data_IF_046366813026
#
_entry.id   IF_046366813026
#
_cell.length_a   1.000
_cell.length_b   1.000
_cell.length_c   1.000
_cell.angle_alpha   90.00
_cell.angle_beta   90.00
_cell.angle_gamma   90.00
#
_symmetry.space_group_name_H-M   'P 1'
#
loop_
_entity.id
_entity.type
_entity.pdbx_description
1 polymer ?
#
# COMPACT_ATOMS: atom_id res chain seq x y z
N UNK A 1 -9.38 15.26 -0.50
CA UNK A 1 -8.10 14.69 -0.53
C UNK A 1 -7.61 14.05 0.59
N UNK A 2 -7.97 14.94 2.22
CA UNK A 2 -6.89 14.83 3.52
C UNK A 2 -7.30 13.66 3.69
N UNK A 3 -8.64 13.63 3.50
CA UNK A 3 -9.36 12.03 3.93
C UNK A 3 -8.75 10.90 3.60
N UNK A 4 -8.81 11.02 2.62
CA UNK A 4 -7.85 9.72 1.83
C UNK A 4 -6.98 9.41 2.64
N UNK A 5 -5.76 10.59 1.97
CA UNK A 5 -4.43 10.37 2.21
C UNK A 5 -4.11 9.82 3.94
N UNK A 6 -4.73 10.52 4.77
CA UNK A 6 -4.91 9.70 6.41
C UNK A 6 -5.23 8.46 6.29
N UNK A 7 -6.50 8.05 5.93
CA UNK A 7 -6.40 6.45 5.81
C UNK A 7 -5.30 5.75 5.00
N UNK A 8 -5.21 6.40 3.65
CA UNK A 8 -3.87 5.51 3.16
C UNK A 8 -2.30 5.35 4.25
N UNK A 9 -2.47 6.39 5.16
CA UNK A 9 -1.26 6.78 6.30
C UNK A 9 -1.32 5.45 7.70
N UNK A 10 -2.36 5.52 7.81
CA UNK A 10 -3.02 4.89 8.82
C UNK A 10 -3.02 3.19 8.15
N UNK A 11 -3.07 2.77 7.04
CA UNK A 11 -3.03 1.76 6.01
C UNK A 11 -1.98 0.92 6.58
N UNK A 12 -0.91 2.16 5.69
CA UNK A 12 0.65 2.09 5.40
C UNK A 12 1.46 1.87 6.75
N UNK A 13 1.26 2.40 7.81
CA UNK A 13 1.83 2.26 9.13
C UNK A 13 1.33 1.01 9.77
N UNK A 14 0.16 0.36 9.86
CA UNK A 14 0.17 -0.56 10.60
C UNK A 14 -0.46 -2.20 9.61
N UNK A 15 -0.39 -1.80 8.65
CA UNK A 15 -0.50 -3.33 7.47
C UNK A 15 0.43 -3.81 6.73
N UNK A 16 1.30 -2.34 6.21
CA UNK A 16 2.44 -2.61 5.49
C UNK A 16 3.77 -4.08 6.04
N UNK A 17 3.81 -4.22 6.62
CA UNK A 17 4.47 -5.24 7.66
C UNK A 17 3.77 -6.61 7.15
N UNK A 18 2.85 -6.51 7.72
CA UNK A 18 2.23 -8.03 7.89
C UNK A 18 1.68 -8.07 6.07
N UNK A 19 1.38 -6.93 5.07
CA UNK A 19 1.22 -7.21 3.72
C UNK A 19 2.30 -7.79 3.12
N UNK A 20 3.51 -6.96 3.56
CA UNK A 20 5.02 -7.69 2.70
C UNK A 20 5.18 -8.92 3.75
N UNK A 21 5.25 -9.36 4.70
CA UNK A 21 5.71 -10.96 4.75
C UNK A 21 4.94 -11.72 4.31
N UNK A 22 3.68 -11.73 4.49
CA UNK A 22 2.90 -12.59 3.71
C UNK A 22 3.21 -12.43 2.35
N UNK A 23 3.01 -11.79 1.16
CA UNK A 23 2.91 -11.89 -0.12
C UNK A 23 4.17 -12.03 -0.38
N UNK A 24 5.68 -11.94 0.66
CA UNK A 24 7.14 -12.79 0.15
C UNK A 24 7.00 -13.87 0.85
N UNK A 25 6.09 -14.21 1.37
CA UNK A 25 5.94 -15.81 2.27
C UNK A 25 5.99 -16.75 1.51
N UNK A 26 6.89 -18.40 1.48
CA UNK A 26 6.90 -19.27 0.36
C UNK A 26 5.38 -20.31 0.73
N UNK A 27 4.80 -20.97 -0.51
CA UNK A 27 3.48 -21.56 -0.25
C UNK A 27 3.50 -22.57 0.84
N UNK A 28 2.75 -22.40 1.53
CA UNK A 28 2.67 -23.03 3.02
C UNK A 28 1.62 -24.04 2.99
N UNK A 29 1.93 -25.70 2.31
CA UNK A 29 1.05 -26.61 2.40
C UNK A 29 -0.36 -26.55 2.40
N UNK A 30 -0.58 -27.57 3.45
CA UNK A 30 -2.44 -27.55 3.47
C UNK A 30 -2.73 -26.98 4.75
N UNK A 31 -2.48 -25.86 4.50
CA UNK A 31 -2.42 -24.44 5.21
C UNK A 31 -3.89 -23.28 4.81
N UNK A 32 -5.03 -23.89 4.74
CA UNK A 32 -6.22 -22.97 4.24
C UNK A 32 -6.12 -21.45 4.90
N UNK A 33 -6.21 -21.35 6.02
CA UNK A 33 -5.97 -20.09 6.53
C UNK A 33 -4.81 -19.05 6.57
N UNK A 34 -3.43 -19.62 5.97
CA UNK A 34 -2.52 -19.07 5.67
C UNK A 34 -2.56 -18.76 4.24
N UNK A 35 -3.19 -19.67 3.63
CA UNK A 35 -3.45 -19.47 1.92
C UNK A 35 -5.02 -17.99 1.70
N UNK A 36 -5.72 -18.03 2.82
CA UNK A 36 -6.72 -17.07 2.69
C UNK A 36 -5.97 -15.38 2.88
N UNK A 37 -5.10 -15.61 4.04
CA UNK A 37 -4.34 -14.34 4.37
C UNK A 37 -3.53 -14.30 3.34
N UNK A 38 -2.78 -15.14 2.61
CA UNK A 38 -1.85 -14.77 1.49
C UNK A 38 -2.67 -13.95 0.13
N UNK A 39 -3.79 -14.33 0.06
CA UNK A 39 -4.90 -13.82 -0.94
C UNK A 39 -5.15 -12.46 -0.35
N UNK A 40 -5.88 -12.53 0.92
CA UNK A 40 -6.21 -11.27 1.00
C UNK A 40 -4.90 -9.57 1.56
N UNK A 41 -3.68 -10.27 1.64
CA UNK A 41 -2.33 -9.47 1.36
C UNK A 41 -2.12 -9.19 0.06
N UNK A 42 -2.08 -10.13 -0.77
CA UNK A 42 -1.84 -10.06 -2.43
C UNK A 42 -2.85 -8.95 -3.00
N UNK A 43 -4.21 -8.72 -2.42
CA UNK A 43 -5.24 -8.25 -3.03
C UNK A 43 -4.83 -6.05 -2.46
N UNK A 44 -4.55 -6.22 -1.35
CA UNK A 44 -3.75 -5.56 -0.16
C UNK A 44 -2.92 -4.62 -1.25
N UNK A 45 -2.33 -5.49 -1.33
CA UNK A 45 -0.50 -5.16 -1.91
C UNK A 45 -0.93 -4.44 -3.47
N UNK A 46 -2.39 -4.83 -4.06
CA UNK A 46 -2.69 -4.60 -5.37
C UNK A 46 -3.42 -3.30 -5.69
N UNK A 47 -4.25 -3.56 -4.67
CA UNK A 47 -4.75 -2.32 -4.35
C UNK A 47 -4.10 -1.07 -4.12
N UNK A 48 -3.30 -1.14 -3.00
CA UNK A 48 -2.04 -0.29 -2.91
C UNK A 48 -1.05 0.01 -3.94
N UNK A 49 -0.89 -0.58 -5.37
CA UNK A 49 0.01 -0.18 -6.32
C UNK A 49 -1.01 0.39 -7.26
N UNK A 50 -2.53 0.27 -7.18
CA UNK A 50 -3.31 0.90 -7.75
C UNK A 50 -3.35 2.41 -7.79
N UNK A 51 -3.24 2.47 -6.14
CA UNK A 51 -3.26 4.18 -5.64
C UNK A 51 -1.86 4.87 -5.92
N UNK A 52 -0.79 3.67 -5.74
CA UNK A 52 0.18 5.04 -6.11
C UNK A 52 0.49 5.08 -7.43
N UNK A 53 0.27 4.17 -8.83
CA UNK A 53 -0.23 4.64 -9.70
C UNK A 53 -1.06 5.82 -10.20
N UNK A 54 -2.30 5.71 -9.69
CA UNK A 54 -2.99 7.16 -9.18
C UNK A 54 -2.34 8.29 -9.08
N UNK A 55 -1.28 8.43 -7.65
CA UNK A 55 -0.51 9.06 -7.43
C UNK A 55 0.74 10.20 -8.14
N UNK A 56 1.35 8.67 -8.93
CA UNK A 56 2.39 9.24 -9.68
C UNK A 56 1.53 9.63 -11.05
N UNK A 57 1.11 9.91 -11.49
CA UNK A 57 0.12 10.30 -12.18
C UNK A 57 -0.05 11.99 -12.29
N UNK A 58 -0.29 12.49 -11.06
CA UNK A 58 -0.80 13.72 -9.86
C UNK A 58 0.09 14.43 -9.23
N UNK A 59 1.08 13.83 -8.99
CA UNK A 59 2.33 14.31 -8.16
C UNK A 59 3.05 15.60 -8.94
N UNK A 60 2.74 15.97 -9.95
CA UNK A 60 3.42 17.28 -10.71
C UNK A 60 2.60 18.16 -10.89
N UNK A 61 0.88 18.42 -9.95
CA UNK A 61 -0.04 19.08 -9.37
C UNK A 61 0.36 19.97 -8.49
N UNK A 62 0.32 21.36 -9.17
CA UNK A 62 1.35 22.28 -8.16
C UNK A 62 0.34 22.62 -7.14
N UNK A 63 1.10 23.11 -6.19
CA UNK A 63 0.31 23.88 -4.84
C UNK A 63 0.22 22.56 -3.96
N UNK A 64 -0.52 22.99 -2.86
CA UNK A 64 -0.70 21.81 -1.35
C UNK A 64 -0.86 20.52 -1.75
N UNK A 65 -1.65 20.34 -2.90
CA UNK A 65 -2.36 18.76 -3.14
C UNK A 65 -1.10 18.01 -4.07
N UNK A 66 -0.29 18.30 -4.71
CA UNK A 66 0.66 17.92 -5.53
C UNK A 66 1.44 17.75 -4.50
N UNK A 67 2.09 18.50 -3.50
CA UNK A 67 3.27 18.23 -2.65
C UNK A 67 2.76 17.06 -1.79
N UNK A 68 0.87 17.00 -1.03
CA UNK A 68 0.97 15.61 -0.60
C UNK A 68 0.85 14.42 -0.56
N UNK A 69 0.75 14.66 -2.56
CA UNK A 69 0.63 12.99 -3.35
C UNK A 69 2.52 13.01 -3.60
N UNK A 70 3.15 13.26 -3.48
CA UNK A 70 4.84 13.45 -3.02
C UNK A 70 4.89 12.76 -2.11
N UNK A 71 4.43 13.56 -1.10
CA UNK A 71 5.11 12.74 0.05
C UNK A 71 4.14 11.49 1.10
N UNK A 72 3.14 11.16 -0.01
CA UNK A 72 2.59 10.16 0.21
C UNK A 72 2.96 8.87 -0.76
N UNK A 73 3.84 9.58 -1.87
CA UNK A 73 4.40 9.05 -2.62
C UNK A 73 6.18 8.08 -1.87
N UNK A 74 6.72 8.85 -1.15
CA UNK A 74 7.59 8.65 -0.38
C UNK A 74 7.29 7.46 0.98
N UNK A 75 6.06 7.87 1.38
CA UNK A 75 5.70 6.98 2.35
C UNK A 75 5.82 5.65 1.72
N UNK A 76 4.78 5.53 0.63
CA UNK A 76 4.52 4.38 -0.01
C UNK A 76 5.43 3.43 -0.27
N UNK A 77 6.65 4.18 -0.76
CA UNK A 77 7.73 3.60 -1.07
C UNK A 77 8.80 2.90 0.05
N UNK A 78 8.92 3.67 1.16
CA UNK A 78 9.41 3.27 2.32
C UNK A 78 8.51 1.92 3.12
N UNK A 79 7.37 1.65 3.02
CA UNK A 79 6.58 1.04 3.73
C UNK A 79 6.25 -0.19 2.39
N UNK A 80 6.75 -0.07 1.45
CA UNK A 80 6.40 -0.73 0.07
C UNK A 80 7.19 -1.64 -0.57
N UNK A 81 8.62 -1.27 -0.47
CA UNK A 81 10.20 -1.36 -1.08
C UNK A 81 10.86 -2.51 0.21
#
# INVERSE_FOLDING_TARGET
MTVGCNALRLILRNFAPVIKTNVQAPPGGVDISREERYNKCVKCYQSMMTVRSFLLKRQTLQGKLGQAFREMLILMESHLD
#
